data_IF_904715537325
#
_entry.id   IF_904715537325
#
_cell.length_a   1.000
_cell.length_b   1.000
_cell.length_c   1.000
_cell.angle_alpha   90.00
_cell.angle_beta   90.00
_cell.angle_gamma   90.00
#
_symmetry.space_group_name_H-M   'P 1'
#
loop_
_entity.id
_entity.type
_entity.pdbx_description
1 polymer ?
#
# COMPACT_ATOMS: atom_id res chain seq x y z
N UNK A 1 15.01 -14.32 4.45
CA UNK A 1 13.53 -12.96 4.45
C UNK A 1 13.94 -12.14 3.24
N UNK A 2 12.72 -11.99 2.21
CA UNK A 2 13.02 -11.25 1.05
C UNK A 2 13.56 -9.75 1.79
N UNK A 3 14.42 -8.92 2.05
CA UNK A 3 14.85 -7.57 2.04
C UNK A 3 14.11 -6.09 1.70
N UNK A 4 13.51 -7.27 0.18
CA UNK A 4 12.92 -6.16 -0.91
C UNK A 4 11.35 -6.61 -1.10
N UNK A 5 10.66 -5.45 -1.44
CA UNK A 5 9.08 -5.67 -2.16
C UNK A 5 9.11 -6.08 -3.33
N UNK A 6 8.07 -6.86 -3.11
CA UNK A 6 7.61 -8.14 -4.55
C UNK A 6 6.09 -8.06 -4.69
N UNK A 7 6.03 -7.63 -5.73
CA UNK A 7 4.93 -8.27 -6.55
C UNK A 7 4.33 -9.14 -7.01
N UNK A 8 3.01 -9.88 -6.34
CA UNK A 8 2.46 -10.86 -6.98
C UNK A 8 1.06 -10.43 -7.28
N UNK A 9 0.73 -10.28 -8.58
CA UNK A 9 -0.13 -9.61 -9.37
C UNK A 9 -0.93 -8.64 -8.77
N UNK A 10 -1.96 -8.41 -8.13
CA UNK A 10 -2.46 -7.30 -7.63
C UNK A 10 -1.93 -7.35 -5.56
N UNK A 11 -1.07 -8.02 -4.97
CA UNK A 11 -0.72 -8.01 -3.44
C UNK A 11 0.71 -7.48 -3.96
N UNK A 12 1.08 -6.68 -2.55
CA UNK A 12 2.76 -6.15 -2.28
C UNK A 12 2.59 -7.30 -1.51
N UNK A 13 3.78 -7.85 -1.22
CA UNK A 13 4.54 -8.48 -0.76
C UNK A 13 5.99 -7.68 -0.02
N UNK A 14 5.73 -7.21 1.27
CA UNK A 14 6.09 -6.05 2.15
C UNK A 14 8.02 -6.36 2.34
N UNK A 15 8.64 -5.27 2.27
CA UNK A 15 10.01 -5.76 2.81
C UNK A 15 9.67 -5.24 4.25
N UNK A 16 10.51 -5.48 5.33
CA UNK A 16 10.59 -5.49 6.87
C UNK A 16 10.37 -4.17 7.12
N UNK A 17 10.93 -2.90 6.98
CA UNK A 17 10.31 -1.62 7.29
C UNK A 17 9.37 -1.50 7.00
N UNK A 18 8.88 -1.54 5.54
CA UNK A 18 7.43 -1.26 4.68
C UNK A 18 6.31 -2.00 5.70
N UNK A 19 6.41 -3.72 6.22
CA UNK A 19 6.05 -3.92 6.70
C UNK A 19 5.76 -3.41 7.95
N UNK A 20 6.47 -2.92 8.99
CA UNK A 20 6.64 -2.13 10.17
C UNK A 20 5.68 -1.30 9.80
N UNK A 21 6.34 -0.21 8.98
CA UNK A 21 5.62 1.06 8.61
C UNK A 21 3.84 1.04 8.55
N UNK A 22 3.41 -0.36 8.10
CA UNK A 22 2.00 -0.61 7.88
C UNK A 22 1.16 -1.49 8.55
N UNK A 23 2.17 -1.76 9.60
CA UNK A 23 1.62 -2.69 10.93
C UNK A 23 0.45 -2.30 11.61
N UNK A 24 -0.28 -1.18 11.37
CA UNK A 24 -1.18 -0.83 11.85
C UNK A 24 -2.50 -0.59 11.53
N UNK A 25 -2.85 -1.22 10.43
CA UNK A 25 -3.85 -1.61 9.73
C UNK A 25 -4.47 -0.60 8.51
N UNK A 26 -5.86 -0.42 8.66
CA UNK A 26 -6.47 0.38 7.59
C UNK A 26 -6.72 2.01 8.48
N UNK A 27 -6.29 2.87 7.84
CA UNK A 27 -6.55 4.60 8.34
C UNK A 27 -7.78 5.04 8.36
N UNK A 28 -7.47 6.15 9.30
CA UNK A 28 -9.14 6.90 9.18
C UNK A 28 -8.40 8.12 8.58
N UNK A 29 -10.02 9.27 8.64
CA UNK A 29 -9.73 10.35 7.69
C UNK A 29 -8.78 11.27 8.41
N UNK A 30 -8.08 10.86 9.54
CA UNK A 30 -7.30 11.95 10.49
C UNK A 30 -6.01 11.19 10.56
N UNK A 31 -5.62 9.63 10.31
CA UNK A 31 -4.82 9.06 10.17
C UNK A 31 -3.36 9.34 9.19
N UNK A 32 -2.62 9.59 9.83
CA UNK A 32 -1.11 10.09 9.40
C UNK A 32 0.37 8.67 9.08
N UNK A 33 0.79 9.08 8.29
CA UNK A 33 1.52 7.31 7.97
C UNK A 33 1.51 7.00 6.09
N UNK A 34 2.19 5.73 6.72
CA UNK A 34 2.11 4.68 5.15
C UNK A 34 1.21 3.69 5.54
N UNK A 35 -0.15 3.46 4.59
CA UNK A 35 -0.87 2.62 4.61
C UNK A 35 -0.86 1.42 3.48
N UNK A 36 -1.52 0.46 3.64
CA UNK A 36 -2.33 -0.26 2.19
C UNK A 36 -3.37 -0.44 2.83
N UNK A 37 -4.11 -0.06 2.76
CA UNK A 37 -6.01 -0.15 3.06
C UNK A 37 -6.13 -1.56 2.62
N UNK A 38 -7.15 -2.35 3.46
CA UNK A 38 -7.69 -3.49 2.82
C UNK A 38 -8.63 -2.72 1.82
N UNK A 39 -8.56 -3.55 0.61
CA UNK A 39 -10.01 -2.59 -0.49
C UNK A 39 -10.63 -4.21 -1.10
N UNK A 40 -12.07 -3.80 -1.06
CA UNK A 40 -13.06 -5.38 -1.60
C UNK A 40 -13.41 -5.05 -2.95
N UNK A 41 -14.04 -5.71 -3.59
CA UNK A 41 -14.69 -5.57 -5.17
C UNK A 41 -16.20 -5.64 -4.27
N UNK A 42 -17.09 -4.18 -4.01
CA UNK A 42 -18.55 -4.83 -3.62
C UNK A 42 -19.22 -5.11 -4.55
N UNK A 43 -18.73 -5.98 -5.63
CA UNK A 43 -19.80 -6.69 -6.74
C UNK A 43 -20.02 -8.31 -6.48
N UNK A 44 -18.24 -8.59 -6.25
CA UNK A 44 -17.82 -9.58 -6.20
C UNK A 44 -17.07 -10.28 -4.61
N UNK A 45 -17.19 -9.24 -4.12
CA UNK A 45 -16.57 -10.05 -2.31
C UNK A 45 -15.18 -10.41 -2.69
N UNK A 46 -14.44 -10.06 -3.65
CA UNK A 46 -13.01 -10.28 -3.73
C UNK A 46 -11.85 -9.51 -3.56
N UNK A 47 -10.83 -9.36 -3.22
CA UNK A 47 -10.04 -8.79 -2.55
C UNK A 47 -9.65 -7.75 -3.60
N UNK A 48 -9.76 -6.16 -3.64
CA UNK A 48 -9.18 -5.53 -4.42
C UNK A 48 -7.49 -5.60 -4.84
N UNK A 49 -6.93 -4.70 -5.30
CA UNK A 49 -5.61 -4.30 -5.82
C UNK A 49 -5.25 -3.51 -4.47
N UNK A 50 -3.82 -4.00 -4.19
CA UNK A 50 -3.70 -3.62 -3.03
C UNK A 50 -2.23 -2.13 -3.71
N UNK A 51 -3.22 -0.95 -2.97
CA UNK A 51 -2.11 0.32 -3.31
C UNK A 51 -1.48 0.77 -2.11
N UNK A 52 -0.75 1.48 -1.85
CA UNK A 52 0.06 1.93 -0.93
C UNK A 52 0.41 3.43 -0.89
N UNK A 53 -0.29 3.71 -0.21
CA UNK A 53 -0.53 5.02 0.46
C UNK A 53 0.09 6.28 1.65
N UNK A 54 0.48 6.89 0.86
CA UNK A 54 0.97 7.68 1.57
C UNK A 54 0.40 9.33 2.01
N UNK A 55 -0.19 9.24 4.00
CA UNK A 55 -1.18 10.38 4.29
C UNK A 55 -0.10 11.39 5.01
N UNK A 56 -0.39 12.15 4.23
CA UNK A 56 0.81 13.41 4.77
C UNK A 56 0.18 14.21 4.18
N UNK A 57 0.16 15.79 5.31
CA UNK A 57 -0.42 17.71 4.53
C UNK A 57 -1.12 17.26 4.54
N UNK A 58 -2.09 18.34 2.89
CA UNK A 58 -3.25 18.06 2.54
C UNK A 58 -4.09 16.58 2.25
N UNK A 59 -2.98 15.55 1.75
CA UNK A 59 -3.45 14.28 1.72
C UNK A 59 -3.80 13.35 2.93
N UNK A 60 -3.98 14.07 3.91
CA UNK A 60 -4.38 13.27 5.58
C UNK A 60 -5.90 13.04 5.04
N UNK A 61 -6.21 11.83 4.77
CA UNK A 61 -7.78 11.10 4.60
C UNK A 61 -7.72 10.34 3.31
N UNK A 62 -7.69 10.81 2.07
CA UNK A 62 -7.66 11.10 0.50
C UNK A 62 -6.23 9.78 0.51
N UNK A 63 -5.25 10.05 1.19
CA UNK A 63 -3.91 9.16 0.33
C UNK A 63 -3.41 9.68 -0.79
N UNK A 64 -1.82 9.66 -1.04
CA UNK A 64 -1.17 9.74 -2.20
C UNK A 64 -0.98 8.61 -2.72
N UNK A 65 -0.82 7.74 -3.56
CA UNK A 65 -0.74 6.21 -4.57
C UNK A 65 0.95 6.29 -4.27
N UNK A 66 2.07 5.34 -3.61
CA UNK A 66 2.89 5.52 -3.73
C UNK A 66 3.31 4.46 -5.22
N UNK A 67 4.22 5.02 -5.62
CA UNK A 67 4.53 3.93 -7.10
C UNK A 67 6.05 3.05 -6.89
N UNK A 68 6.69 3.44 -5.69
CA UNK A 68 7.63 2.66 -5.46
C UNK A 68 7.38 2.79 -3.53
N UNK A 69 8.61 1.71 -3.44
CA UNK A 69 8.40 1.63 -1.93
C UNK A 69 10.13 2.33 -1.20
N UNK A 70 9.67 3.91 -0.18
CA UNK A 70 10.88 4.33 0.26
C UNK A 70 11.90 3.52 0.72
N UNK A 71 12.18 2.46 1.14
CA UNK A 71 12.85 1.53 2.54
C UNK A 71 13.86 0.45 0.99
N UNK A 72 13.06 0.32 0.42
CA UNK A 72 14.28 -0.77 -0.30
C UNK A 72 14.37 -0.44 -2.08
N UNK A 73 13.14 0.76 -2.19
CA UNK A 73 13.56 1.14 -3.73
C UNK A 73 12.99 0.27 -4.74
N UNK A 74 12.03 -1.04 -4.50
CA UNK A 74 11.52 -1.60 -5.19
C UNK A 74 10.16 -1.24 -5.80
N UNK A 75 9.76 -0.97 -7.23
CA UNK A 75 8.44 -0.78 -7.03
C UNK A 75 6.90 -1.45 -6.71
N UNK A 76 5.76 -0.56 -5.92
CA UNK A 76 5.09 -0.72 -5.40
C UNK A 76 3.69 -0.84 -6.39
N UNK A 77 3.98 -0.50 -7.72
CA UNK A 77 2.76 -0.16 -9.01
C UNK A 77 2.24 -1.59 -9.50
N UNK A 78 1.53 -1.96 -8.39
CA UNK A 78 0.15 -3.03 -9.09
C UNK A 78 -1.41 -2.80 -9.84
N UNK A 79 -1.17 -1.63 -10.09
CA UNK A 79 -1.95 -0.99 -11.44
C UNK A 79 -1.36 -0.56 -12.66
N UNK A 80 -1.72 -0.64 -13.73
CA UNK A 80 -1.72 -0.16 -15.08
C UNK A 80 -1.37 -1.70 -15.89
N UNK A 81 -0.89 -1.18 -17.44
CA UNK A 81 -0.88 -2.20 -18.33
C UNK A 81 0.06 -3.37 -17.55
N UNK A 82 0.07 -4.28 -17.65
CA UNK A 82 1.71 -5.23 -17.85
C UNK A 82 1.88 -5.37 -19.41
#
# INVERSE_FOLDING_TARGET
>A
MSNKCELHGKRISRCDHLAKATEYGNPTLKSKGVFIPERVNINTGEPGTDICQLHSGEYVGPGIAMNFCPFCGESLKTWGKQ
#
